data_IF_553655571550
#
_entry.id   IF_553655571550
#
_cell.length_a   1.000
_cell.length_b   1.000
_cell.length_c   1.000
_cell.angle_alpha   90.00
_cell.angle_beta   90.00
_cell.angle_gamma   90.00
#
_symmetry.space_group_name_H-M   'P 1'
#
loop_
_entity.id
_entity.type
_entity.pdbx_description
1 polymer ?
#
# COMPACT_ATOMS: atom_id res chain seq x y z
N UNK A 1 -9.51 -21.65 -13.07
CA UNK A 1 -9.93 -20.01 -11.47
C UNK A 1 -9.91 -21.01 -10.17
N UNK A 2 -9.29 -21.27 -9.90
CA UNK A 2 -9.35 -21.66 -7.96
C UNK A 2 -10.39 -20.58 -7.17
N UNK A 3 -11.47 -20.45 -7.03
CA UNK A 3 -12.23 -20.26 -6.22
C UNK A 3 -11.88 -18.96 -4.71
N UNK A 4 -11.19 -18.42 -4.96
CA UNK A 4 -10.40 -18.36 -3.46
C UNK A 4 -10.60 -17.12 -3.08
N UNK A 5 -11.31 -16.96 -1.93
CA UNK A 5 -12.67 -15.81 -1.59
C UNK A 5 -11.57 -15.09 -0.84
N UNK A 6 -12.18 -13.05 -1.37
CA UNK A 6 -11.47 -12.30 -0.61
C UNK A 6 -12.28 -12.24 0.90
N UNK A 7 -11.53 -11.85 1.86
CA UNK A 7 -11.50 -11.57 3.57
C UNK A 7 -11.51 -10.65 3.61
N UNK A 8 -12.59 -10.39 4.71
CA UNK A 8 -12.88 -9.34 5.53
C UNK A 8 -11.98 -8.92 6.81
N UNK A 9 -11.76 -10.22 7.39
CA UNK A 9 -10.94 -10.06 8.68
C UNK A 9 -9.54 -11.12 8.71
N UNK A 10 -9.19 -10.17 9.78
CA UNK A 10 -7.52 -11.35 9.21
C UNK A 10 -7.92 -12.94 10.45
N UNK A 11 -8.68 -11.93 10.96
CA UNK A 11 -9.14 -13.59 11.61
C UNK A 11 -9.31 -15.30 10.40
N UNK A 12 -10.26 -15.12 9.40
CA UNK A 12 -10.33 -15.23 8.52
C UNK A 12 -9.07 -16.24 8.25
N UNK A 13 -8.12 -15.61 7.82
CA UNK A 13 -7.06 -15.96 7.10
C UNK A 13 -6.27 -17.70 7.93
N UNK A 14 -6.45 -18.53 7.41
CA UNK A 14 -6.58 -20.13 8.00
C UNK A 14 -5.31 -21.37 6.80
N UNK A 15 -4.82 -22.12 7.09
CA UNK A 15 -4.06 -22.92 6.24
C UNK A 15 -4.84 -23.32 5.47
N UNK A 16 -6.25 -23.61 5.72
CA UNK A 16 -6.71 -24.34 4.37
C UNK A 16 -7.05 -23.01 3.69
N UNK A 17 -7.03 -21.97 3.47
CA UNK A 17 -7.53 -20.65 2.73
C UNK A 17 -5.94 -20.21 2.14
N UNK A 18 -4.43 -20.28 2.83
CA UNK A 18 -3.28 -20.34 2.44
C UNK A 18 -2.72 -21.42 1.44
N UNK A 19 -2.50 -22.37 1.86
CA UNK A 19 -2.81 -23.76 0.61
C UNK A 19 -3.36 -22.98 -0.33
N UNK A 20 -4.57 -22.92 -0.30
CA UNK A 20 -5.67 -22.90 -1.83
C UNK A 20 -4.60 -21.78 -2.35
N UNK A 21 -4.29 -20.57 -1.83
CA UNK A 21 -3.34 -18.87 -2.44
C UNK A 21 -1.84 -19.68 -2.72
N UNK A 22 -1.29 -20.47 -2.48
CA UNK A 22 0.10 -21.04 -2.49
C UNK A 22 0.07 -22.22 -3.97
N UNK A 23 -1.42 -23.00 -3.83
CA UNK A 23 -1.15 -23.95 -4.42
C UNK A 23 -1.54 -23.14 -5.90
N UNK A 24 -2.50 -22.40 -5.88
CA UNK A 24 -2.55 -21.31 -7.26
C UNK A 24 -1.43 -20.33 -7.84
N UNK A 25 -0.08 -20.85 -7.46
CA UNK A 25 1.05 -20.38 -8.30
C UNK A 25 1.53 -21.26 -9.16
N UNK A 26 2.11 -21.51 -10.09
CA UNK A 26 2.46 -21.80 -11.06
C UNK A 26 3.92 -22.51 -10.82
N UNK A 27 4.58 -21.96 -9.59
CA UNK A 27 6.00 -22.94 -9.18
C UNK A 27 5.83 -23.32 -7.89
N UNK A 28 4.48 -23.47 -7.18
CA UNK A 28 4.07 -24.09 -5.88
C UNK A 28 2.81 -24.62 -6.16
N UNK A 29 3.06 -25.81 -5.99
CA UNK A 29 2.81 -27.35 -6.22
C UNK A 29 2.60 -27.95 -4.83
N UNK A 30 1.39 -28.97 -4.72
CA UNK A 30 0.86 -29.68 -2.96
C UNK A 30 1.49 -29.66 -2.30
N UNK A 31 1.48 -27.60 -2.03
CA UNK A 31 1.52 -27.36 -0.54
C UNK A 31 0.59 -27.43 0.40
N UNK A 32 0.72 -27.86 1.48
CA UNK A 32 -0.65 -28.03 2.67
C UNK A 32 0.13 -27.35 3.58
N UNK A 33 -0.44 -26.42 4.35
CA UNK A 33 0.19 -25.31 5.40
C UNK A 33 -1.19 -26.26 6.23
N UNK A 34 -0.43 -26.66 7.52
CA UNK A 34 -0.95 -27.04 8.23
C UNK A 34 -1.16 -26.41 9.93
N UNK A 35 -0.71 -25.10 9.97
CA UNK A 35 -0.64 -24.36 10.83
C UNK A 35 0.12 -22.78 10.63
N UNK A 36 -0.19 -21.81 11.49
CA UNK A 36 -0.02 -20.52 11.13
C UNK A 36 0.00 -19.65 12.53
N UNK A 37 0.61 -18.74 12.12
CA UNK A 37 0.58 -17.40 13.71
C UNK A 37 0.64 -16.24 12.28
N UNK A 38 0.10 -15.31 13.34
CA UNK A 38 -0.47 -13.62 12.68
C UNK A 38 0.33 -13.22 13.67
N UNK A 39 0.94 -12.12 13.08
CA UNK A 39 1.37 -11.03 13.72
C UNK A 39 0.78 -9.81 13.09
N UNK A 40 -0.29 -8.95 13.72
CA UNK A 40 -0.82 -7.59 13.59
C UNK A 40 0.36 -6.96 13.24
N UNK A 41 0.78 -6.06 12.04
CA UNK A 41 1.15 -4.90 11.99
C UNK A 41 1.15 -3.81 12.12
N UNK A 42 -0.62 -3.16 12.34
CA UNK A 42 -0.97 -1.97 12.30
C UNK A 42 -0.81 -1.67 14.18
N UNK A 43 -0.14 -1.75 14.65
CA UNK A 43 -0.47 -1.75 16.08
C UNK A 43 0.20 0.00 16.56
N UNK A 44 0.85 0.79 15.12
CA UNK A 44 1.60 1.77 15.64
C UNK A 44 1.66 2.59 14.45
N UNK A 45 1.23 2.22 13.47
CA UNK A 45 0.73 3.37 11.97
C UNK A 45 -0.85 3.46 11.83
N UNK A 46 -1.09 4.74 11.13
CA UNK A 46 -2.32 4.80 10.80
C UNK A 46 -2.12 4.34 9.04
N UNK A 47 -2.52 3.21 9.30
CA UNK A 47 -2.46 2.48 7.55
C UNK A 47 -3.62 2.32 7.23
N UNK A 48 -3.94 2.83 6.21
CA UNK A 48 -5.42 2.70 5.21
C UNK A 48 -6.17 1.31 5.47
N UNK A 49 -5.31 -0.35 5.48
CA UNK A 49 -5.64 -1.68 5.49
C UNK A 49 -5.22 -2.07 6.47
N UNK A 50 -5.71 -3.50 7.19
CA UNK A 50 -5.42 -4.17 7.95
C UNK A 50 -4.16 -4.76 7.40
N UNK A 51 -3.13 -4.68 8.17
CA UNK A 51 -1.89 -5.49 7.58
C UNK A 51 -1.43 -6.52 8.79
N UNK A 52 -1.11 -7.91 7.76
CA UNK A 52 -1.02 -8.79 8.80
C UNK A 52 0.69 -9.71 7.98
N UNK A 53 1.17 -10.25 9.10
CA UNK A 53 2.32 -10.74 8.92
C UNK A 53 2.09 -12.41 9.29
N UNK A 54 1.87 -13.03 7.98
CA UNK A 54 1.52 -14.66 8.51
C UNK A 54 2.62 -15.24 8.44
N UNK A 55 3.04 -16.06 9.42
CA UNK A 55 4.34 -17.34 9.82
C UNK A 55 3.65 -18.18 9.46
N UNK A 56 3.86 -19.30 8.24
CA UNK A 56 3.34 -20.68 7.77
C UNK A 56 4.50 -21.81 8.78
N UNK A 57 3.46 -22.79 8.58
CA UNK A 57 3.82 -24.02 9.11
C UNK A 57 3.33 -25.09 8.23
N UNK A 58 4.06 -25.66 7.53
CA UNK A 58 3.69 -26.99 6.51
C UNK A 58 3.97 -28.54 7.22
N UNK A 59 3.07 -29.48 6.26
CA UNK A 59 3.19 -30.77 6.57
C UNK A 59 4.89 -31.06 6.23
N UNK A 60 4.72 -30.91 4.82
CA UNK A 60 6.22 -30.91 4.16
C UNK A 60 6.31 -29.49 3.58
N UNK A 61 7.51 -28.99 3.16
CA UNK A 61 7.52 -27.25 2.71
C UNK A 61 7.96 -27.89 1.08
N UNK A 62 7.18 -27.41 0.37
CA UNK A 62 7.82 -27.41 -1.18
C UNK A 62 9.13 -26.03 -0.85
N UNK A 63 10.37 -26.62 -1.43
CA UNK A 63 11.54 -25.28 -1.63
C UNK A 63 10.94 -23.63 -2.03
N UNK A 64 9.99 -23.63 -3.32
CA UNK A 64 9.52 -22.73 -3.71
C UNK A 64 8.56 -21.72 -2.51
N UNK A 65 7.76 -23.05 -1.73
CA UNK A 65 6.86 -22.21 -0.64
C UNK A 65 7.50 -21.12 0.03
N UNK A 66 6.87 -19.94 0.79
CA UNK A 66 7.57 -19.15 1.71
C UNK A 66 7.56 -19.63 2.93
N UNK A 67 8.31 -19.26 3.81
CA UNK A 67 8.00 -19.08 5.31
C UNK A 67 7.20 -18.53 5.87
N UNK A 68 7.05 -17.19 5.29
CA UNK A 68 6.13 -16.14 5.62
C UNK A 68 5.58 -15.25 4.71
N UNK A 69 4.47 -14.66 4.90
CA UNK A 69 3.72 -13.96 3.70
C UNK A 69 3.18 -12.62 4.34
N UNK A 70 2.60 -11.31 3.80
CA UNK A 70 2.37 -10.44 3.89
C UNK A 70 1.10 -10.24 3.85
N UNK A 71 -0.07 -10.19 4.01
CA UNK A 71 -1.17 -10.49 4.11
C UNK A 71 -2.33 -8.42 4.62
N UNK A 72 -2.68 -7.87 2.72
CA UNK A 72 -3.31 -6.70 3.34
C UNK A 72 -5.05 -7.09 3.20
N UNK A 73 -6.05 -6.60 3.67
CA UNK A 73 -7.22 -7.00 3.97
C UNK A 73 -7.65 -5.26 4.30
N UNK A 74 -9.01 -4.83 3.78
CA UNK A 74 -9.81 -3.92 3.62
C UNK A 74 -9.73 -3.39 5.59
N UNK A 75 -9.55 -2.11 5.72
CA UNK A 75 -9.63 -1.56 7.42
C UNK A 75 -11.23 -1.94 7.87
N UNK A 76 -11.02 -1.87 9.22
CA UNK A 76 -12.14 -2.54 9.62
C UNK A 76 -13.23 -1.17 10.22
N UNK A 77 -12.45 -0.27 10.50
CA UNK A 77 -12.48 1.17 10.32
C UNK A 77 -13.40 2.09 9.61
N UNK A 78 -15.08 2.48 9.55
CA UNK A 78 -15.59 2.62 8.73
C UNK A 78 -15.13 3.82 7.72
N UNK A 79 -14.98 4.70 8.49
CA UNK A 79 -14.18 6.54 8.20
C UNK A 79 -13.09 6.30 7.20
N UNK A 80 -12.04 5.26 7.62
CA UNK A 80 -10.77 4.81 7.15
C UNK A 80 -11.32 4.12 5.66
N UNK A 81 -11.80 2.95 5.36
CA UNK A 81 -12.84 2.20 4.57
C UNK A 81 -13.35 3.43 3.33
N UNK A 82 -14.11 4.57 4.02
CA UNK A 82 -14.29 5.48 3.21
C UNK A 82 -13.50 6.34 2.25
N UNK A 83 -12.42 6.77 3.20
CA UNK A 83 -11.41 7.72 2.77
C UNK A 83 -10.40 6.58 1.54
N UNK A 84 -10.36 5.67 1.94
CA UNK A 84 -9.66 4.80 1.16
C UNK A 84 -10.62 4.45 -0.07
N UNK A 85 -11.58 4.38 -0.32
CA UNK A 85 -12.59 4.45 -1.38
C UNK A 85 -12.91 5.72 -2.08
N UNK A 86 -12.94 6.47 -1.23
CA UNK A 86 -12.84 8.11 -1.81
C UNK A 86 -11.96 8.48 -2.89
N UNK A 87 -10.48 8.01 -2.39
CA UNK A 87 -9.09 8.07 -3.14
C UNK A 87 -8.96 6.95 -3.99
N UNK A 88 -9.72 5.88 -4.17
CA UNK A 88 -8.91 4.82 -4.53
C UNK A 88 -7.71 3.78 -4.66
N UNK A 89 -7.57 4.00 -3.35
CA UNK A 89 -6.50 3.61 -2.80
C UNK A 89 -6.01 1.93 -2.82
N UNK A 90 -7.18 0.94 -2.69
CA UNK A 90 -7.55 -0.42 -2.89
C UNK A 90 -7.36 -0.41 -4.46
N UNK A 91 -8.54 -0.08 -5.20
CA UNK A 91 -8.45 0.23 -6.48
C UNK A 91 -6.54 -0.20 -7.43
N UNK A 92 -6.43 0.78 -6.40
CA UNK A 92 -4.42 1.41 -6.99
C UNK A 92 -3.77 0.27 -6.73
N UNK A 93 -3.80 0.23 -5.80
CA UNK A 93 -2.67 -1.36 -5.24
C UNK A 93 -3.13 -2.66 -6.15
N UNK A 94 -4.04 -3.24 -6.10
CA UNK A 94 -4.80 -3.99 -6.84
C UNK A 94 -4.46 -3.71 -8.12
N UNK A 95 -4.35 -3.03 -8.75
CA UNK A 95 -4.21 -2.57 -10.16
C UNK A 95 -2.74 -2.36 -10.52
N UNK A 96 -1.54 -1.98 -9.51
CA UNK A 96 -0.49 -1.88 -9.70
C UNK A 96 0.05 -3.37 -9.92
N UNK A 97 -0.21 -4.39 -8.67
CA UNK A 97 0.20 -6.00 -8.47
C UNK A 97 -0.77 -6.81 -9.97
N UNK A 98 -1.78 -5.84 -10.06
CA UNK A 98 -2.03 -7.06 -11.62
C UNK A 98 -1.66 -6.55 -13.22
N UNK A 99 -1.25 -5.25 -13.54
CA UNK A 99 -0.77 -4.49 -14.34
C UNK A 99 1.07 -3.98 -13.85
N UNK A 100 1.61 -4.00 -13.17
CA UNK A 100 2.53 -2.76 -12.74
C UNK A 100 3.86 -4.01 -12.29
N UNK A 101 3.52 -4.67 -10.89
CA UNK A 101 4.48 -5.13 -10.40
C UNK A 101 5.07 -6.01 -11.22
N UNK A 102 4.85 -6.90 -12.21
CA UNK A 102 5.70 -7.60 -12.99
C UNK A 102 6.88 -7.47 -13.62
N UNK A 103 6.95 -6.50 -14.02
CA UNK A 103 8.07 -5.81 -14.90
C UNK A 103 7.96 -4.14 -14.12
N UNK A 104 8.31 -4.20 -13.32
CA UNK A 104 8.70 -2.86 -12.08
C UNK A 104 10.09 -2.89 -12.12
N UNK A 105 10.39 -2.13 -12.62
CA UNK A 105 12.24 -1.33 -12.47
C UNK A 105 12.76 -1.12 -10.89
N UNK A 106 11.56 -1.26 -9.61
CA UNK A 106 11.62 -1.02 -8.62
C UNK A 106 11.73 -2.46 -7.49
N UNK A 107 11.11 -3.72 -8.50
CA UNK A 107 11.41 -5.14 -8.02
C UNK A 107 10.55 -5.19 -6.43
N UNK A 108 9.13 -4.63 -6.70
CA UNK A 108 8.11 -4.70 -5.66
C UNK A 108 7.87 -6.70 -5.17
N UNK A 109 7.62 -6.63 -3.94
CA UNK A 109 7.41 -7.89 -3.23
C UNK A 109 6.20 -8.64 -4.11
N UNK A 110 7.00 -10.28 -4.60
CA UNK A 110 6.13 -10.68 -4.97
C UNK A 110 4.39 -11.04 -4.70
N UNK A 111 3.55 -11.13 -5.62
CA UNK A 111 2.34 -11.44 -5.36
C UNK A 111 2.00 -12.24 -5.22
N UNK A 112 1.06 -13.48 -4.58
CA UNK A 112 0.46 -14.80 -4.45
C UNK A 112 -1.05 -14.43 -4.27
N UNK A 113 -1.42 -13.50 -4.44
CA UNK A 113 -3.09 -13.09 -4.33
C UNK A 113 -3.11 -12.13 -4.31
N UNK A 114 -4.09 -11.46 -5.59
CA UNK A 114 -4.35 -9.73 -5.81
C UNK A 114 -5.92 -9.90 -6.28
N UNK A 115 -6.90 -9.77 -5.20
CA UNK A 115 -8.17 -9.31 -5.45
C UNK A 115 -9.07 -8.14 -5.05
N UNK A 116 -10.64 -7.85 -5.62
CA UNK A 116 -11.06 -6.45 -5.38
C UNK A 116 -12.12 -7.19 -5.84
N UNK A 117 -13.26 -6.55 -4.71
CA UNK A 117 -14.96 -6.89 -4.98
C UNK A 117 -15.41 -5.33 -6.20
N UNK A 118 -16.37 -5.80 -7.33
CA UNK A 118 -16.50 -4.89 -7.86
C UNK A 118 -17.13 -3.06 -7.26
N UNK A 119 -17.60 -3.41 -5.51
CA UNK A 119 -17.76 -2.20 -5.34
C UNK A 119 -16.67 -1.40 -5.11
N UNK A 120 -15.09 -2.36 -4.49
CA UNK A 120 -14.03 -1.93 -3.94
C UNK A 120 -13.87 -1.65 -2.48
N UNK A 121 -14.66 -2.38 -1.66
CA UNK A 121 -15.18 -1.73 -0.55
C UNK A 121 -14.44 -3.40 0.47
N UNK A 122 -14.21 -4.16 -0.18
CA UNK A 122 -13.53 -5.44 0.43
C UNK A 122 -12.71 -5.67 -0.96
N UNK A 123 -11.20 -6.04 -0.34
CA UNK A 123 -9.59 -6.26 -1.07
C UNK A 123 -8.95 -7.14 -0.71
N UNK A 124 -8.27 -8.48 -1.10
CA UNK A 124 -7.42 -9.05 -0.45
C UNK A 124 -5.64 -8.67 -1.42
N UNK A 125 -4.49 -8.90 -0.80
CA UNK A 125 -3.32 -8.63 -1.57
C UNK A 125 -2.68 -9.61 -0.66
N UNK A 126 -2.14 -10.61 -1.12
CA UNK A 126 -1.14 -11.57 -0.30
C UNK A 126 0.14 -11.55 -0.87
N UNK A 127 1.27 -11.52 -0.02
CA UNK A 127 2.36 -10.86 -1.17
C UNK A 127 3.56 -11.52 -0.29
N UNK A 128 4.94 -11.56 -0.96
CA UNK A 128 6.17 -11.84 -0.28
C UNK A 128 6.41 -11.18 1.05
N UNK A 129 6.69 -11.86 2.17
CA UNK A 129 7.37 -10.78 3.29
C UNK A 129 8.72 -11.21 3.17
N UNK A 130 9.21 -9.40 2.71
CA UNK A 130 10.63 -9.55 2.15
C UNK A 130 11.65 -9.20 4.44
N UNK A 131 10.61 -9.75 5.08
CA UNK A 131 11.72 -9.86 6.12
C UNK A 131 11.61 -8.95 7.65
N UNK A 132 11.81 -8.74 8.42
CA UNK A 132 11.75 -7.38 9.61
C UNK A 132 12.89 -6.28 8.95
N UNK A 133 11.49 -5.48 8.90
CA UNK A 133 12.31 -4.05 9.48
C UNK A 133 11.93 -3.09 10.59
N UNK A 134 12.99 -2.92 11.03
CA UNK A 134 12.81 -2.15 12.64
C UNK A 134 12.10 -0.48 12.12
N UNK A 135 10.94 -0.55 12.57
CA UNK A 135 9.90 1.03 12.34
C UNK A 135 11.06 1.85 12.92
N UNK A 136 11.84 2.06 13.35
CA UNK A 136 12.85 3.21 13.80
C UNK A 136 14.18 3.75 13.01
N UNK A 137 14.20 2.56 12.18
CA UNK A 137 14.82 2.85 10.67
C UNK A 137 14.35 4.32 9.81
N UNK A 138 12.97 4.09 9.36
CA UNK A 138 12.17 5.72 9.01
C UNK A 138 13.07 6.39 9.66
N UNK A 139 13.23 6.56 11.15
CA UNK A 139 13.78 7.61 11.71
C UNK A 139 15.33 8.07 11.58
N UNK A 140 15.64 7.10 11.59
CA UNK A 140 17.64 6.76 11.33
C UNK A 140 18.23 7.45 9.92
N UNK A 141 17.06 7.35 9.08
CA UNK A 141 17.32 8.45 7.27
C UNK A 141 18.06 6.93 7.01
N UNK A 142 18.40 7.13 5.40
CA UNK A 142 19.06 6.31 4.51
C UNK A 142 20.75 7.14 4.35
N UNK A 143 21.41 5.93 4.67
CA UNK A 143 22.95 5.92 4.17
C UNK A 143 23.12 6.24 2.55
N UNK A 144 24.20 7.17 2.52
CA UNK A 144 24.64 7.66 1.47
C UNK A 144 24.11 6.37 -0.06
N UNK A 145 24.50 4.90 0.67
CA UNK A 145 24.27 3.82 -0.45
C UNK A 145 22.97 3.41 -0.39
N UNK A 146 22.51 3.18 0.34
CA UNK A 146 20.90 3.26 0.03
C UNK A 146 20.19 4.66 -0.23
N UNK A 147 20.62 5.37 -0.55
CA UNK A 147 19.74 6.95 -1.10
C UNK A 147 20.42 6.33 -2.80
N UNK A 148 21.44 6.58 -3.07
CA UNK A 148 21.60 6.05 -4.08
C UNK A 148 20.90 5.10 -4.68
N UNK A 149 21.06 4.01 -4.56
CA UNK A 149 20.18 2.89 -4.61
C UNK A 149 18.48 2.93 -4.84
N UNK A 150 17.93 3.89 -4.11
CA UNK A 150 16.68 4.52 -4.07
C UNK A 150 16.30 5.27 -5.53
N UNK A 151 17.26 5.99 -5.69
CA UNK A 151 17.06 7.14 -6.57
C UNK A 151 17.43 6.42 -7.82
N UNK A 152 18.48 5.27 -8.08
CA UNK A 152 18.51 4.54 -9.14
C UNK A 152 17.37 4.04 -9.68
N UNK A 153 16.69 3.19 -8.44
CA UNK A 153 15.48 2.78 -8.65
C UNK A 153 14.30 3.54 -9.16
N UNK A 154 13.91 4.46 -8.76
CA UNK A 154 12.90 5.86 -9.18
C UNK A 154 13.33 6.15 -10.66
N UNK A 155 14.61 5.94 -10.68
CA UNK A 155 15.70 6.84 -12.14
C UNK A 155 14.81 5.53 -13.02
N UNK A 156 14.89 4.65 -12.85
CA UNK A 156 13.96 3.61 -13.71
C UNK A 156 13.21 3.02 -13.90
N UNK A 157 11.89 3.84 -12.90
CA UNK A 157 10.37 4.03 -13.09
C UNK A 157 9.85 5.04 -13.41
N UNK A 158 11.11 6.36 -13.57
CA UNK A 158 10.51 7.23 -14.68
C UNK A 158 10.63 7.06 -15.86
N UNK A 159 12.11 6.31 -16.24
CA UNK A 159 12.28 6.15 -17.30
C UNK A 159 11.36 5.34 -18.15
N UNK A 160 10.84 4.33 -17.46
CA UNK A 160 9.90 3.47 -17.96
C UNK A 160 8.31 3.95 -18.22
N UNK A 161 7.97 4.92 -17.31
CA UNK A 161 6.64 5.12 -16.90
C UNK A 161 6.38 7.03 -17.20
N UNK A 162 7.28 7.71 -17.40
CA UNK A 162 7.52 8.86 -17.36
C UNK A 162 6.70 9.66 -19.13
N UNK A 163 5.33 10.24 -19.21
CA UNK A 163 4.59 10.77 -20.56
C UNK A 163 4.46 9.73 -21.31
N UNK A 164 4.38 8.42 -20.92
CA UNK A 164 3.57 7.11 -21.21
C UNK A 164 2.34 7.53 -21.92
N UNK A 165 1.96 7.53 -23.17
CA UNK A 165 0.27 7.82 -23.41
C UNK A 165 -0.31 6.58 -23.31
N UNK A 166 -0.15 5.36 -22.74
CA UNK A 166 -0.95 4.37 -22.69
C UNK A 166 -0.89 3.89 -21.45
N UNK A 167 -0.99 5.28 -20.37
CA UNK A 167 -0.98 5.21 -19.19
C UNK A 167 -2.44 6.01 -19.00
N UNK A 168 -3.02 6.41 -19.75
CA UNK A 168 -4.34 7.60 -19.92
C UNK A 168 -5.14 6.73 -19.84
N UNK A 169 -6.74 6.43 -19.83
CA UNK A 169 -7.82 5.73 -19.99
C UNK A 169 -8.48 4.84 -18.54
N UNK A 170 -7.30 4.62 -17.21
CA UNK A 170 -7.37 3.60 -16.24
C UNK A 170 -8.30 4.67 -14.86
N UNK A 171 -9.29 4.05 -15.04
CA UNK A 171 -10.41 4.47 -13.63
C UNK A 171 -9.41 4.59 -12.74
N UNK A 172 -8.46 3.52 -12.60
CA UNK A 172 -7.60 3.86 -11.19
C UNK A 172 -6.70 4.43 -10.88
N UNK A 173 -5.87 5.20 -12.35
CA UNK A 173 -4.63 5.82 -12.14
C UNK A 173 -5.45 7.36 -11.93
N UNK A 174 -5.32 7.83 -10.86
CA UNK A 174 -5.28 9.79 -10.09
C UNK A 174 -5.48 10.46 -11.24
N UNK A 175 -6.42 11.56 -11.47
CA UNK A 175 -6.18 12.15 -11.96
C UNK A 175 -5.54 13.65 -10.68
N UNK A 176 -4.49 13.70 -11.22
CA UNK A 176 -3.95 14.31 -10.62
C UNK A 176 -4.15 16.01 -10.07
N UNK A 177 -4.90 16.52 -10.53
CA UNK A 177 -5.84 17.48 -10.21
C UNK A 177 -7.13 17.36 -9.21
N UNK A 178 -7.61 16.37 -9.65
CA UNK A 178 -9.12 15.67 -8.83
C UNK A 178 -8.39 15.51 -7.90
N UNK A 179 -7.02 14.49 -7.37
CA UNK A 179 -6.54 14.04 -6.69
C UNK A 179 -5.98 15.42 -5.28
N UNK A 180 -5.26 16.73 -5.90
CA UNK A 180 -4.92 17.85 -5.41
C UNK A 180 -6.19 18.22 -4.44
N UNK A 181 -7.61 19.05 -5.42
CA UNK A 181 -8.36 19.35 -4.92
C UNK A 181 -9.07 18.49 -3.36
N UNK A 182 -9.20 17.16 -3.95
CA UNK A 182 -9.39 16.28 -3.06
C UNK A 182 -8.94 16.53 -1.18
N UNK A 183 -7.25 16.51 -1.40
CA UNK A 183 -6.46 16.75 -0.71
C UNK A 183 -6.30 18.16 0.05
N UNK A 184 -6.52 19.07 -0.97
CA UNK A 184 -6.89 20.29 -0.12
C UNK A 184 -8.03 20.64 0.57
N UNK A 185 -9.06 19.90 -0.17
CA UNK A 185 -10.47 19.95 1.10
C UNK A 185 -10.37 19.33 2.55
N UNK A 186 -9.42 18.17 2.53
CA UNK A 186 -9.63 17.72 3.52
C UNK A 186 -8.08 17.71 4.57
N UNK A 187 -7.56 18.82 3.55
CA UNK A 187 -6.58 19.41 4.76
C UNK A 187 -7.27 21.15 5.75
N UNK A 188 -8.10 21.59 4.86
CA UNK A 188 -8.98 22.48 5.82
C UNK A 188 -10.04 22.03 6.55
N UNK A 189 -10.05 20.91 6.78
CA UNK A 189 -10.97 20.00 7.62
C UNK A 189 -9.78 19.84 8.86
N UNK A 190 -9.09 18.87 8.44
CA UNK A 190 -7.85 18.24 9.40
C UNK A 190 -7.04 19.25 9.96
N UNK A 191 -6.21 20.14 9.91
CA UNK A 191 -5.40 20.93 9.83
C UNK A 191 -5.95 21.86 11.22
N UNK A 192 -6.95 22.41 11.45
CA UNK A 192 -7.51 23.24 12.49
C UNK A 192 -7.19 22.15 13.85
N UNK A 193 -7.65 21.07 13.88
CA UNK A 193 -7.87 20.11 14.70
C UNK A 193 -6.52 19.72 15.19
N UNK A 194 -5.74 19.37 13.98
CA UNK A 194 -4.02 19.01 14.50
C UNK A 194 -3.36 20.04 14.96
N UNK A 195 -3.51 21.48 15.04
CA UNK A 195 -2.97 22.84 15.43
C UNK A 195 -3.34 22.91 16.81
N UNK A 196 -4.80 22.37 16.92
CA UNK A 196 -5.72 22.31 18.16
C UNK A 196 -4.69 21.66 19.31
N UNK A 197 -4.10 20.54 18.24
CA UNK A 197 -3.88 19.46 19.27
C UNK A 197 -2.29 19.69 19.54
N UNK A 198 -1.41 19.83 18.89
CA UNK A 198 0.37 19.57 18.41
C UNK A 198 0.95 21.13 18.39
N UNK A 199 -0.04 22.35 18.33
CA UNK A 199 0.50 23.22 17.55
C UNK A 199 1.36 24.23 18.70
N UNK A 200 1.18 24.20 19.37
CA UNK A 200 1.83 24.66 20.95
C UNK A 200 3.27 24.35 21.20
N UNK A 201 3.49 22.30 20.73
CA UNK A 201 4.65 21.90 20.21
C UNK A 201 5.42 21.62 19.31
N UNK A 202 4.86 22.71 18.52
CA UNK A 202 5.90 23.08 17.09
C UNK A 202 6.53 24.32 17.02
N UNK A 203 7.67 24.29 16.52
CA UNK A 203 8.19 24.95 16.11
C UNK A 203 7.73 26.50 15.01
N UNK A 204 7.74 28.19 15.66
CA UNK A 204 6.19 28.90 15.09
C UNK A 204 6.72 29.07 13.80
N UNK A 205 8.19 28.56 12.82
CA UNK A 205 8.12 28.29 11.91
C UNK A 205 7.64 27.52 10.84
N UNK A 206 7.73 26.28 11.44
CA UNK A 206 6.23 25.30 11.05
C UNK A 206 5.39 25.60 11.22
N UNK A 207 4.54 26.50 12.31
CA UNK A 207 3.41 26.77 11.86
C UNK A 207 3.25 27.76 11.58
N UNK A 208 3.96 28.63 11.04
CA UNK A 208 3.41 29.79 9.92
C UNK A 208 3.76 28.94 8.54
N UNK A 209 4.44 27.98 8.47
CA UNK A 209 4.68 27.50 6.92
C UNK A 209 3.50 26.44 7.14
N UNK A 210 2.58 25.99 8.16
CA UNK A 210 1.75 25.36 7.65
C UNK A 210 0.40 25.82 7.34
N UNK A 211 -0.06 27.13 7.72
CA UNK A 211 -0.93 27.99 7.85
C UNK A 211 -0.59 28.77 6.01
N UNK A 212 0.60 29.11 5.52
CA UNK A 212 0.97 29.18 4.25
C UNK A 212 0.86 28.27 3.28
N UNK A 213 1.17 26.94 3.36
CA UNK A 213 0.81 26.11 2.80
C UNK A 213 0.01 25.49 2.55
N UNK A 214 -1.10 25.66 3.60
CA UNK A 214 -2.76 25.31 3.04
C UNK A 214 -3.13 26.59 2.47
N UNK A 215 -2.90 27.43 2.05
CA UNK A 215 -3.32 28.64 1.39
C UNK A 215 -3.17 28.34 -0.26
N UNK A 216 -2.09 27.52 -0.31
CA UNK A 216 -1.67 27.64 -1.52
C UNK A 216 -1.42 26.36 -2.06
N UNK A 217 -1.05 25.26 -1.26
CA UNK A 217 -1.51 24.13 -1.59
C UNK A 217 -2.06 23.64 -3.00
N UNK A 218 -3.39 24.02 -3.07
CA UNK A 218 -4.19 23.71 -4.19
C UNK A 218 -3.55 24.34 -5.71
N UNK A 219 -3.07 25.54 -5.32
CA UNK A 219 -2.68 26.22 -6.72
C UNK A 219 -1.24 25.65 -7.32
N UNK A 220 -0.08 25.24 -6.01
CA UNK A 220 0.75 24.15 -5.83
C UNK A 220 0.71 23.00 -6.91
N UNK A 221 -0.30 22.24 -6.44
CA UNK A 221 -0.71 21.19 -7.11
C UNK A 221 -1.16 21.33 -8.55
N UNK A 222 -2.51 22.48 -8.38
CA UNK A 222 -2.46 22.70 -10.24
C UNK A 222 -1.64 23.26 -11.11
N UNK A 223 -0.64 23.75 -10.23
CA UNK A 223 0.27 24.49 -11.38
C UNK A 223 1.18 23.42 -11.48
N UNK A 224 1.82 22.48 -10.91
CA UNK A 224 2.71 20.77 -11.18
C UNK A 224 1.65 20.17 -12.10
N UNK A 225 0.30 19.80 -11.88
CA UNK A 225 -0.36 19.01 -13.10
C UNK A 225 -0.30 19.91 -14.47
N UNK A 226 -0.94 20.95 -14.50
CA UNK A 226 -0.84 21.90 -15.74
C UNK A 226 0.70 21.63 -16.17
N UNK A 227 1.92 21.77 -15.86
CA UNK A 227 3.35 21.62 -16.11
C UNK A 227 4.12 20.38 -15.97
N UNK A 228 3.50 19.12 -16.45
CA UNK A 228 4.19 18.31 -16.27
C UNK A 228 5.75 17.68 -16.69
#
# INVERSE_FOLDING_TARGET
MTDIPILDDIMEINPGWISKVLNAQSDISDCQVIDLTREDLNQDAGFVSQLVRVRLRYDEKSPAAPSSIIVKLAPKDAATKEFGIALALFQREVAFYRYFAQDNPCNPPRPYHVDITDSADAFTIVVEDLGSHDPEIMLDGATAEEAHAIMTALGGLHAKYWQRKNLDGHDWIPNSAMMASALVGMANQVVPGFLGRFGDSMPVELRSALDEARGAYGELIEFAAKNP
#
